data_IF_958159482907
#
_entry.id   IF_958159482907
#
_cell.length_a   1.000
_cell.length_b   1.000
_cell.length_c   1.000
_cell.angle_alpha   90.00
_cell.angle_beta   90.00
_cell.angle_gamma   90.00
#
_symmetry.space_group_name_H-M   'P 1'
#
loop_
_entity.id
_entity.type
_entity.pdbx_description
1 polymer ?
#
# COMPACT_ATOMS: atom_id res chain seq x y z
N UNK A 1 -3.48 -14.78 6.15
CA UNK A 1 -3.13 -14.90 4.97
C UNK A 1 -2.32 -15.81 4.49
N UNK A 2 -2.05 -16.76 5.88
CA UNK A 2 -0.57 -18.16 5.45
C UNK A 2 -1.34 -18.98 4.49
N UNK A 3 -2.88 -18.48 4.01
CA UNK A 3 -2.98 -19.84 3.04
C UNK A 3 -3.67 -19.52 2.07
N UNK A 4 -3.30 -17.97 1.31
CA UNK A 4 -3.05 -17.92 0.10
C UNK A 4 -2.42 -18.62 -1.20
N UNK A 5 -2.94 -18.86 -1.99
CA UNK A 5 -2.07 -19.60 -3.16
C UNK A 5 -0.48 -18.71 -3.32
N UNK A 6 -0.71 -17.31 -3.27
CA UNK A 6 0.30 -16.69 -4.19
C UNK A 6 1.04 -16.28 -2.64
N UNK A 7 0.77 -16.45 -1.17
CA UNK A 7 1.66 -16.57 -0.30
C UNK A 7 2.12 -17.64 0.33
N UNK A 8 1.67 -18.95 -0.77
CA UNK A 8 2.35 -20.03 -0.09
C UNK A 8 3.56 -20.29 -1.41
N UNK A 9 3.32 -19.79 -2.50
CA UNK A 9 4.35 -20.01 -3.77
C UNK A 9 5.45 -19.09 -2.84
N UNK A 10 5.41 -17.52 -3.10
CA UNK A 10 6.62 -16.79 -2.12
C UNK A 10 7.17 -17.40 -0.91
N UNK A 11 6.32 -18.54 -0.08
CA UNK A 11 6.75 -19.50 0.56
C UNK A 11 7.87 -20.24 0.56
N UNK A 12 7.36 -21.03 -0.48
CA UNK A 12 8.09 -22.22 -0.83
C UNK A 12 9.35 -21.43 -1.93
N UNK A 13 9.56 -20.22 -2.53
CA UNK A 13 10.49 -20.13 -3.39
C UNK A 13 11.63 -19.06 -2.63
N UNK A 14 11.38 -19.02 -0.73
CA UNK A 14 11.76 -18.71 -0.48
C UNK A 14 12.29 -19.17 1.71
N UNK A 15 12.21 -20.24 1.38
CA UNK A 15 11.91 -21.07 2.41
C UNK A 15 12.62 -20.73 3.84
N UNK A 16 13.90 -20.21 4.02
CA UNK A 16 14.64 -19.77 4.94
C UNK A 16 14.22 -18.39 5.14
N UNK A 17 14.04 -17.51 4.43
CA UNK A 17 13.75 -16.23 4.99
C UNK A 17 12.83 -16.08 6.07
N UNK A 18 13.06 -15.72 7.68
CA UNK A 18 11.81 -15.47 8.22
C UNK A 18 11.11 -14.61 7.95
N UNK A 19 9.94 -15.25 8.79
CA UNK A 19 8.37 -14.25 8.66
C UNK A 19 7.42 -13.71 10.12
N UNK A 20 7.76 -12.51 9.82
CA UNK A 20 6.55 -11.70 10.83
C UNK A 20 5.17 -11.46 10.34
N UNK A 21 4.70 -11.48 11.67
CA UNK A 21 2.91 -11.01 11.11
C UNK A 21 3.18 -9.29 11.65
N UNK A 22 3.76 -9.00 12.61
CA UNK A 22 3.80 -7.79 12.78
C UNK A 22 4.88 -7.08 12.16
N UNK A 23 5.37 -6.31 11.61
CA UNK A 23 6.36 -5.15 11.45
C UNK A 23 7.26 -4.74 12.19
N UNK A 24 6.86 -4.62 13.18
CA UNK A 24 7.61 -4.05 14.70
C UNK A 24 8.26 -4.92 15.20
N UNK A 25 8.15 -6.25 15.17
CA UNK A 25 8.60 -7.25 15.57
C UNK A 25 9.49 -7.69 14.45
N UNK A 26 9.65 -7.53 13.44
CA UNK A 26 10.62 -7.76 12.50
C UNK A 26 11.51 -6.53 12.67
N UNK A 27 11.24 -5.51 12.74
CA UNK A 27 12.40 -4.64 13.31
C UNK A 27 13.27 -4.66 14.30
N UNK A 28 12.43 -5.08 15.32
CA UNK A 28 13.16 -5.17 16.46
C UNK A 28 14.17 -6.74 16.50
N UNK A 29 13.67 -7.50 15.79
CA UNK A 29 14.64 -8.70 15.04
C UNK A 29 15.67 -8.68 14.24
N UNK A 30 15.43 -7.88 13.05
CA UNK A 30 16.52 -7.59 11.97
C UNK A 30 16.87 -6.47 11.43
N UNK A 31 16.67 -5.25 11.98
CA UNK A 31 16.67 -3.74 11.42
C UNK A 31 18.30 -3.93 11.37
N UNK A 32 19.33 -4.32 11.81
CA UNK A 32 20.63 -4.51 11.18
C UNK A 32 21.17 -5.54 9.99
N UNK A 33 19.94 -6.24 9.81
CA UNK A 33 20.27 -6.69 8.46
C UNK A 33 19.25 -6.40 7.24
N UNK A 34 18.75 -5.23 7.57
CA UNK A 34 17.91 -4.80 6.24
C UNK A 34 18.59 -3.37 6.16
N UNK A 35 18.74 -2.93 4.77
CA UNK A 35 19.01 -1.64 4.15
C UNK A 35 17.61 -1.07 3.52
N UNK A 36 16.81 -1.77 3.15
CA UNK A 36 15.84 -1.23 2.62
C UNK A 36 14.49 -2.15 2.60
N UNK A 37 13.02 -1.74 2.54
CA UNK A 37 11.75 -2.25 2.89
C UNK A 37 11.12 -1.80 1.23
N UNK A 38 10.19 -3.11 1.23
CA UNK A 38 8.99 -2.63 0.20
C UNK A 38 7.76 -2.53 1.18
N UNK A 39 7.14 -1.43 1.19
CA UNK A 39 5.33 -1.58 1.82
C UNK A 39 4.49 -1.79 0.43
N UNK A 40 4.46 -3.06 0.73
CA UNK A 40 2.31 -3.16 0.00
C UNK A 40 1.69 -4.54 0.78
N UNK A 41 1.23 -2.98 1.57
CA UNK A 41 -0.04 -3.36 2.16
C UNK A 41 -1.04 -2.40 2.33
N UNK A 42 -2.15 -2.78 2.54
CA UNK A 42 -3.41 -2.16 2.65
C UNK A 42 -3.48 -0.43 2.74
N UNK A 43 -3.66 0.43 2.39
CA UNK A 43 -3.18 1.94 2.27
C UNK A 43 -3.59 2.46 3.51
N UNK A 44 -4.14 2.01 4.61
CA UNK A 44 -4.08 2.51 5.93
C UNK A 44 -3.05 2.05 6.80
N UNK A 45 -2.34 1.44 5.87
CA UNK A 45 -0.92 0.66 6.84
C UNK A 45 0.53 1.51 6.18
N UNK A 46 0.16 2.37 5.19
CA UNK A 46 1.44 2.89 4.20
C UNK A 46 2.43 3.80 5.26
N UNK A 47 1.08 4.83 5.60
CA UNK A 47 2.21 5.74 6.55
C UNK A 47 3.17 4.77 7.62
N UNK A 48 2.07 4.38 8.77
CA UNK A 48 2.86 3.89 10.19
C UNK A 48 4.19 2.88 9.71
N UNK A 49 4.01 2.23 8.85
CA UNK A 49 4.92 1.32 8.46
C UNK A 49 6.50 1.70 7.96
N UNK A 50 6.21 2.78 6.65
CA UNK A 50 7.13 3.85 6.22
C UNK A 50 7.92 4.47 7.32
N UNK A 51 6.87 5.24 8.14
CA UNK A 51 8.01 6.34 9.02
C UNK A 51 8.81 5.06 10.17
N UNK A 52 8.08 4.05 10.31
CA UNK A 52 8.83 3.46 11.64
C UNK A 52 10.34 2.57 10.54
N UNK A 53 9.89 1.97 9.39
CA UNK A 53 11.53 2.07 8.60
C UNK A 53 12.26 3.23 8.53
N UNK A 54 12.25 3.88 8.37
CA UNK A 54 12.52 5.56 8.28
C UNK A 54 13.30 5.81 9.48
N UNK A 55 12.76 5.72 10.56
CA UNK A 55 12.95 5.94 11.75
C UNK A 55 14.21 4.76 12.36
N UNK A 56 14.21 4.04 11.79
CA UNK A 56 15.22 2.68 11.91
C UNK A 56 16.28 2.78 10.76
N UNK A 57 16.43 4.02 9.99
CA UNK A 57 17.44 4.19 8.66
C UNK A 57 17.03 3.56 7.94
N UNK A 58 16.13 2.78 7.54
CA UNK A 58 15.80 2.39 6.40
C UNK A 58 15.50 2.70 5.06
N UNK A 59 15.66 2.84 3.84
CA UNK A 59 15.50 3.13 2.82
C UNK A 59 14.00 2.62 1.89
N UNK A 60 13.21 3.40 1.81
CA UNK A 60 11.60 2.62 1.77
C UNK A 60 10.97 2.67 0.30
N UNK A 61 10.78 1.54 -0.48
CA UNK A 61 9.65 1.60 -1.62
C UNK A 61 8.49 1.63 -1.37
N UNK A 62 7.38 2.96 -1.01
CA UNK A 62 5.97 2.52 -0.42
C UNK A 62 5.08 2.48 -1.92
N UNK A 63 3.96 1.63 -1.99
CA UNK A 63 2.85 1.74 -2.60
C UNK A 63 1.82 2.96 -3.11
N UNK A 64 1.79 2.89 -3.63
CA UNK A 64 0.26 3.60 -4.18
C UNK A 64 -0.62 3.52 -2.97
N UNK A 65 -1.45 4.61 -2.61
CA UNK A 65 -0.92 5.87 -2.18
C UNK A 65 -0.20 6.09 -1.40
N UNK A 66 0.55 6.87 -1.15
CA UNK A 66 2.17 6.67 -0.53
C UNK A 66 1.28 7.22 1.28
N UNK A 67 0.51 8.13 1.62
CA UNK A 67 -0.76 8.18 2.75
C UNK A 67 -1.64 8.05 2.50
N UNK A 68 -2.55 8.68 3.38
CA UNK A 68 -3.88 9.02 3.32
C UNK A 68 -4.44 10.31 3.57
N UNK A 69 -3.40 11.30 4.07
CA UNK A 69 -3.80 12.53 4.33
C UNK A 69 -2.29 13.50 4.34
N UNK A 70 -2.84 14.39 3.78
CA UNK A 70 -1.41 15.88 3.65
C UNK A 70 -0.37 15.59 4.91
N UNK A 71 -0.72 15.60 5.88
CA UNK A 71 -0.27 16.16 6.95
C UNK A 71 0.82 14.15 6.85
N UNK A 72 0.14 13.42 6.86
CA UNK A 72 0.84 12.07 6.73
C UNK A 72 2.47 12.40 5.93
N UNK A 73 1.87 12.53 4.93
CA UNK A 73 3.11 12.83 3.45
C UNK A 73 4.09 13.94 4.18
N UNK A 74 3.02 15.33 4.51
CA UNK A 74 4.47 15.97 5.10
C UNK A 74 5.39 15.46 6.78
N UNK A 75 4.83 14.40 6.61
CA UNK A 75 5.44 13.95 7.70
C UNK A 75 6.60 13.31 7.56
N UNK A 76 6.74 12.60 6.32
CA UNK A 76 7.54 11.35 5.51
C UNK A 76 8.35 12.34 5.04
N UNK A 77 7.77 13.24 4.17
CA UNK A 77 8.89 14.02 3.71
C UNK A 77 10.15 14.81 4.90
N UNK A 78 9.69 15.42 5.83
CA UNK A 78 10.39 15.57 6.74
C UNK A 78 11.24 14.67 7.33
N UNK A 79 10.72 13.01 7.27
CA UNK A 79 11.46 12.23 8.21
C UNK A 79 12.33 11.71 7.25
N UNK A 80 12.29 11.34 6.19
CA UNK A 80 13.05 11.22 4.72
C UNK A 80 14.74 12.11 4.75
N UNK A 81 14.48 13.71 5.10
CA UNK A 81 15.28 14.41 5.45
C UNK A 81 15.98 14.44 6.53
N UNK A 82 14.88 14.00 7.78
CA UNK A 82 15.60 13.74 9.13
C UNK A 82 16.94 12.55 9.38
N UNK A 83 16.26 11.14 8.92
CA UNK A 83 16.82 9.91 8.93
C UNK A 83 17.78 10.02 7.48
N UNK A 84 18.04 10.65 6.92
CA UNK A 84 18.96 10.73 5.81
C UNK A 84 18.68 9.48 4.82
N UNK A 85 17.60 9.07 4.44
CA UNK A 85 17.06 7.79 3.96
C UNK A 85 16.73 8.01 2.31
N UNK A 86 16.48 7.22 1.48
CA UNK A 86 15.80 7.43 -0.06
C UNK A 86 14.61 6.65 0.41
N UNK A 87 13.33 7.42 -0.36
CA UNK A 87 12.38 6.83 -0.89
C UNK A 87 11.98 7.10 -1.76
N UNK A 88 10.44 6.38 -2.54
CA UNK A 88 10.59 6.36 -3.81
C UNK A 88 8.73 5.60 -3.37
N UNK A 89 8.05 6.32 -3.92
CA UNK A 89 6.42 6.13 -4.54
C UNK A 89 5.79 4.97 -5.33
N UNK A 90 5.83 3.72 -5.41
CA UNK A 90 5.33 2.95 -6.12
C UNK A 90 3.99 3.32 -7.00
N UNK A 91 4.89 4.31 -8.14
CA UNK A 91 3.97 4.97 -9.42
C UNK A 91 4.27 4.48 -10.99
N UNK A 92 4.42 3.10 -10.94
CA UNK A 92 4.28 1.98 -12.34
C UNK A 92 4.18 2.54 -13.25
N UNK A 93 2.77 3.27 -13.23
CA UNK A 93 2.40 3.90 -15.00
C UNK A 93 3.65 5.11 -14.94
N UNK A 94 4.23 4.87 -15.00
CA UNK A 94 5.06 5.91 -14.82
C UNK A 94 6.68 5.62 -15.67
N UNK A 95 6.67 4.18 -15.48
CA UNK A 95 7.57 3.29 -16.28
C UNK A 95 7.49 2.51 -16.91
N UNK A 96 5.76 2.68 -17.43
CA UNK A 96 5.44 1.94 -18.31
C UNK A 96 5.93 2.51 -20.19
N UNK A 97 5.71 1.82 -21.26
CA UNK A 97 5.93 1.83 -22.56
C UNK A 97 4.57 3.33 -22.90
N UNK A 98 3.44 3.08 -22.69
CA UNK A 98 2.78 4.21 -22.88
C UNK A 98 2.97 5.75 -21.97
N UNK A 99 3.28 5.47 -21.20
CA UNK A 99 4.18 6.94 -20.60
C UNK A 99 5.12 7.42 -21.63
N UNK A 100 6.05 6.52 -21.74
CA UNK A 100 7.18 7.20 -22.81
C UNK A 100 6.54 7.51 -24.07
N UNK A 101 5.84 6.54 -24.54
CA UNK A 101 4.81 7.09 -25.86
C UNK A 101 4.29 8.30 -25.77
N UNK A 102 3.72 8.74 -25.07
CA UNK A 102 2.58 10.18 -24.56
C UNK A 102 3.51 11.47 -24.71
N UNK A 103 4.95 10.91 -23.86
CA UNK A 103 5.93 12.00 -23.62
C UNK A 103 6.35 12.41 -24.67
N UNK A 104 7.01 11.32 -25.46
CA UNK A 104 7.14 11.49 -26.95
C UNK A 104 6.56 12.34 -27.99
N UNK A 105 5.23 11.89 -27.70
CA UNK A 105 3.84 12.69 -28.52
C UNK A 105 3.94 14.00 -28.07
N UNK A 106 3.87 14.57 -26.75
CA UNK A 106 3.72 16.08 -26.13
C UNK A 106 5.26 16.77 -26.57
N UNK A 107 6.57 16.09 -26.36
CA UNK A 107 7.75 16.80 -27.50
C UNK A 107 7.43 16.94 -28.46
N UNK A 108 7.38 16.00 -29.13
CA UNK A 108 7.49 16.60 -30.83
C UNK A 108 6.13 17.02 -31.14
N UNK A 109 5.58 18.03 -30.27
CA UNK A 109 4.12 18.51 -30.45
C UNK A 109 2.97 18.17 -31.42
N UNK A 110 3.01 16.63 -30.81
CA UNK A 110 1.54 16.39 -31.49
C UNK A 110 0.44 16.23 -30.58
N UNK A 111 0.64 16.52 -28.99
CA UNK A 111 -0.46 16.82 -28.21
C UNK A 111 -0.29 18.51 -28.26
N UNK A 112 -0.99 18.92 -28.55
CA UNK A 112 -0.80 20.53 -27.87
C UNK A 112 -2.48 21.41 -27.58
N UNK A 113 -1.85 22.37 -27.38
CA UNK A 113 -3.40 22.86 -27.21
C UNK A 113 -4.66 22.17 -26.40
N UNK A 114 -4.33 21.80 -25.61
CA UNK A 114 -5.68 20.92 -25.01
C UNK A 114 -6.55 21.48 -24.36
N UNK A 115 -7.32 21.25 -24.49
CA UNK A 115 -8.78 22.38 -24.18
C UNK A 115 -10.05 21.14 -23.54
N UNK A 116 -9.50 20.00 -23.53
CA UNK A 116 -10.81 19.01 -22.61
C UNK A 116 -9.49 17.71 -22.93
N UNK A 117 -9.92 17.06 -21.43
CA UNK A 117 -9.45 15.86 -20.82
C UNK A 117 -10.82 14.75 -20.43
N UNK A 118 -10.75 13.90 -21.45
CA UNK A 118 -11.63 12.52 -21.06
C UNK A 118 -11.02 11.60 -20.55
N UNK A 119 -11.43 11.42 -19.23
CA UNK A 119 -10.93 10.24 -18.40
C UNK A 119 -12.09 8.93 -17.79
N UNK A 120 -11.61 7.35 -18.33
CA UNK A 120 -12.28 6.46 -18.18
C UNK A 120 -11.62 5.70 -17.59
N UNK A 121 -12.89 4.61 -16.22
CA UNK A 121 -12.48 4.26 -15.61
C UNK A 121 -13.57 2.76 -15.71
N UNK A 122 -12.74 1.73 -16.30
CA UNK A 122 -13.29 0.12 -16.66
C UNK A 122 -14.44 0.03 -15.66
N UNK A 123 -14.48 -0.07 -14.32
CA UNK A 123 -15.08 -0.22 -13.39
C UNK A 123 -15.05 -0.02 -12.04
N UNK A 124 -16.14 0.16 -10.91
CA UNK A 124 -15.59 0.50 -10.30
C UNK A 124 -15.06 -0.85 -8.88
N UNK A 125 -14.28 0.01 -8.47
CA UNK A 125 -13.57 -1.46 -7.54
C UNK A 125 -13.46 -0.67 -5.97
N UNK A 126 -14.71 -0.25 -6.08
CA UNK A 126 -14.66 -0.09 -3.96
C UNK A 126 -15.86 -1.34 -3.62
N UNK A 127 -16.10 -0.67 -2.20
CA UNK A 127 -16.72 -1.56 -1.30
C UNK A 127 -18.38 -1.56 -2.46
N UNK A 128 -19.07 -2.53 -2.65
CA UNK A 128 -19.85 -3.04 -2.73
C UNK A 128 -20.32 -2.05 -4.30
N UNK A 129 -19.41 -1.83 -5.00
CA UNK A 129 -19.23 -1.81 -6.51
C UNK A 129 -20.34 0.35 -6.18
N UNK A 130 -19.92 1.10 -5.50
CA UNK A 130 -20.48 2.23 -4.83
C UNK A 130 -22.00 2.33 -4.68
N UNK A 131 -22.36 0.95 -4.79
CA UNK A 131 -24.14 1.24 -4.16
C UNK A 131 -24.37 2.21 -3.27
N UNK A 132 -25.15 2.88 -3.25
CA UNK A 132 -25.45 4.02 -2.46
C UNK A 132 -26.33 3.50 -1.51
N UNK A 133 -26.89 2.75 -1.44
CA UNK A 133 -28.16 1.86 -0.56
C UNK A 133 -27.18 1.28 0.62
N UNK A 134 -26.05 0.82 0.59
CA UNK A 134 -25.71 1.13 1.59
C UNK A 134 -25.09 1.96 2.56
N UNK A 135 -25.83 2.12 3.69
CA UNK A 135 -25.33 2.70 4.38
C UNK A 135 -24.48 2.79 5.90
N UNK A 136 -24.45 1.42 5.85
CA UNK A 136 -23.80 0.85 7.03
C UNK A 136 -22.66 0.07 6.93
N UNK A 137 -22.01 -0.21 7.92
CA UNK A 137 -21.24 -1.52 8.07
C UNK A 137 -21.56 -2.91 7.90
N UNK A 138 -21.25 -3.51 7.38
CA UNK A 138 -22.08 -5.10 7.25
C UNK A 138 -21.18 -5.71 9.04
N UNK A 139 -22.61 -6.56 9.14
CA UNK A 139 -22.09 -7.30 10.32
C UNK A 139 -20.98 -8.39 10.39
N UNK A 140 -20.68 -7.74 11.44
CA UNK A 140 -19.36 -9.04 12.33
C UNK A 140 -19.67 -10.56 12.08
N UNK A 141 -18.27 -10.79 11.61
CA UNK A 141 -18.32 -12.17 11.32
C UNK A 141 -17.01 -12.80 12.53
N UNK A 142 -16.80 -14.05 12.59
CA UNK A 142 -15.76 -14.42 13.35
C UNK A 142 -14.92 -14.26 12.78
N UNK A 143 -13.45 -13.83 12.85
CA UNK A 143 -12.01 -13.89 12.55
C UNK A 143 -11.48 -15.23 11.99
N UNK A 144 -11.24 -14.91 11.34
CA UNK A 144 -10.53 -16.49 10.84
C UNK A 144 -9.06 -16.53 11.01
N UNK A 145 -8.68 -17.69 11.91
CA UNK A 145 -7.51 -18.23 12.67
C UNK A 145 -6.04 -17.67 12.22
N UNK A 146 -6.15 -17.52 10.97
CA UNK A 146 -5.12 -17.25 10.05
C UNK A 146 -4.89 -15.04 10.18
N UNK A 147 -6.01 -15.07 10.52
CA UNK A 147 -5.70 -13.67 10.56
C UNK A 147 -5.77 -12.73 11.91
N UNK A 148 -4.69 -11.93 11.85
CA UNK A 148 -4.63 -10.63 13.28
C UNK A 148 -5.32 -10.07 12.96
N UNK A 149 -6.39 -9.46 13.43
CA UNK A 149 -7.66 -8.42 12.71
C UNK A 149 -7.24 -7.38 13.49
N UNK A 150 -6.62 -7.41 14.56
CA UNK A 150 -6.01 -5.98 15.31
C UNK A 150 -4.64 -5.62 14.59
N UNK A 151 -3.55 -6.35 14.37
CA UNK A 151 -2.51 -6.36 13.44
C UNK A 151 -3.09 -5.42 12.19
N UNK A 152 -4.09 -5.93 11.85
CA UNK A 152 -4.43 -5.77 10.66
C UNK A 152 -4.96 -4.35 10.07
N UNK A 153 -5.94 -3.73 10.91
CA UNK A 153 -6.84 -2.82 11.19
C UNK A 153 -5.63 -1.32 11.38
N UNK A 154 -4.65 -1.55 12.19
CA UNK A 154 -3.35 -0.93 13.11
C UNK A 154 -3.79 -0.06 13.35
N UNK A 155 -3.52 1.28 12.98
CA UNK A 155 -3.79 2.94 13.09
C UNK A 155 -5.28 3.08 13.02
N UNK A 156 -6.36 2.35 12.55
CA UNK A 156 -8.00 2.48 12.47
C UNK A 156 -8.73 2.00 13.93
N UNK A 157 -10.01 3.04 13.88
CA UNK A 157 -10.36 2.52 14.90
C UNK A 157 -10.68 1.26 14.61
N UNK A 158 -11.23 0.51 15.73
CA UNK A 158 -11.86 -0.98 16.03
C UNK A 158 -13.35 -1.01 15.09
N UNK A 159 -13.23 -1.88 14.79
CA UNK A 159 -14.42 -2.26 14.41
C UNK A 159 -14.71 -4.01 14.05
N UNK A 160 -15.84 -4.63 13.75
CA UNK A 160 -16.23 -6.15 13.63
C UNK A 160 -15.10 -6.65 12.29
N UNK A 161 -14.79 -7.81 12.33
CA UNK A 161 -14.29 -8.36 10.59
C UNK A 161 -15.13 -8.72 10.20
N UNK A 162 -15.14 -8.69 9.01
CA UNK A 162 -16.32 -9.43 8.13
C UNK A 162 -15.63 -9.59 6.45
N UNK A 163 -15.50 -10.46 6.23
CA UNK A 163 -14.60 -10.88 4.94
C UNK A 163 -14.68 -10.02 3.57
N UNK A 164 -16.13 -9.12 3.69
CA UNK A 164 -15.61 -8.20 2.59
C UNK A 164 -14.75 -7.46 2.34
N UNK A 165 -14.33 -7.58 3.83
CA UNK A 165 -12.89 -6.22 3.73
C UNK A 165 -11.72 -7.04 3.20
N UNK A 166 -11.87 -8.66 2.43
CA UNK A 166 -11.07 -8.87 1.81
C UNK A 166 -10.49 -8.32 0.42
N UNK A 167 -9.36 -8.86 -0.19
CA UNK A 167 -9.19 -8.51 -1.52
C UNK A 167 -9.48 -7.40 -1.74
N UNK A 168 -9.16 -6.56 -1.56
CA UNK A 168 -9.04 -4.71 -2.23
C UNK A 168 -10.14 -4.08 -1.75
N UNK A 169 -11.55 -5.18 -0.92
CA UNK A 169 -13.00 -4.05 -0.57
C UNK A 169 -12.77 -3.38 0.10
N UNK A 170 -11.62 -2.68 1.58
CA UNK A 170 -11.76 -2.43 2.58
C UNK A 170 -11.23 -0.93 1.95
N UNK A 171 -11.60 -0.06 0.99
CA UNK A 171 -11.53 1.14 0.53
C UNK A 171 -13.32 1.54 0.37
#
# INVERSE_FOLDING_TARGET
YKRQPHTQKLISMFPKVPRFQDFRQMFDKMADKIDAVTVGVPDHAHFPITIEAMAHGKHVYVEKPMARTFQEIEVMMRAEKKFGVVTQMGNQGHSEANYFQFKAWKEAGLIKDVTAITAHMNSPRRWHNWNPNITHMPMGEPVPETLDWDTWLGVRPFHEYNHDYHLGQWR
#
